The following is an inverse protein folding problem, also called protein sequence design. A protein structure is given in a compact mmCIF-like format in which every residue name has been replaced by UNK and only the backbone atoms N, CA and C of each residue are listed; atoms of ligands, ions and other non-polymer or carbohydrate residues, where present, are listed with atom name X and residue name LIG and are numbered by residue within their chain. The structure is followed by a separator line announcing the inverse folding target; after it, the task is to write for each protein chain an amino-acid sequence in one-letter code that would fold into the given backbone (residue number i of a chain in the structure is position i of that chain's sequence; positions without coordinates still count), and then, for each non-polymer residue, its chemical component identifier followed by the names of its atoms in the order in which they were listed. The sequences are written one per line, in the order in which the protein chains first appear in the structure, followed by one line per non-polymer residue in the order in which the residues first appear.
data_IF_895376609175
#
_entry.id   IF_895376609175
#
_cell.length_a   1.000
_cell.length_b   1.000
_cell.length_c   1.000
_cell.angle_alpha   90.00
_cell.angle_beta   90.00
_cell.angle_gamma   90.00
#
_symmetry.space_group_name_H-M   'P 1'
#
loop_
_entity.id
_entity.type
_entity.pdbx_description
1 polymer ?
#
# COMPACT_ATOMS: atom_id res chain seq x y z
N UNK A 1 -3.69 57.02 11.85
CA UNK A 1 -4.18 55.97 12.11
C UNK A 1 -3.87 54.85 10.75
N UNK A 2 -4.28 55.12 9.87
CA UNK A 2 -5.12 54.03 8.57
C UNK A 2 -3.57 53.06 8.76
N UNK A 3 -2.21 54.08 8.15
CA UNK A 3 -1.25 53.70 7.29
C UNK A 3 -0.73 52.78 8.58
N UNK A 4 -0.75 52.63 10.27
CA UNK A 4 -0.51 51.56 10.83
C UNK A 4 -1.32 50.28 10.90
N UNK A 5 -2.35 50.31 10.58
CA UNK A 5 -3.32 49.25 10.75
C UNK A 5 -2.77 48.23 9.45
N UNK A 6 -2.84 49.27 8.14
CA UNK A 6 -2.10 48.33 6.80
C UNK A 6 -0.76 48.01 7.10
N UNK A 7 0.16 48.44 7.71
CA UNK A 7 1.52 48.07 7.56
C UNK A 7 1.24 46.49 8.73
N UNK A 8 0.57 46.80 9.46
CA UNK A 8 0.35 45.30 10.75
C UNK A 8 -0.28 44.26 9.96
N UNK A 9 -1.40 44.50 8.58
CA UNK A 9 -2.06 43.41 8.53
C UNK A 9 -1.07 42.69 7.18
N UNK A 10 -0.08 43.66 6.92
CA UNK A 10 0.59 43.02 5.46
C UNK A 10 2.14 42.30 6.82
N UNK A 11 2.49 42.77 7.61
CA UNK A 11 3.22 41.84 8.78
C UNK A 11 2.12 40.20 9.08
N UNK A 12 1.22 40.32 9.54
CA UNK A 12 0.07 39.66 10.08
C UNK A 12 0.34 38.18 8.87
N UNK A 13 0.11 38.85 7.23
CA UNK A 13 -0.28 37.67 6.41
C UNK A 13 1.55 37.33 5.63
N UNK A 14 2.51 38.31 5.67
CA UNK A 14 3.83 37.82 5.69
C UNK A 14 4.44 36.60 6.32
N UNK A 15 3.93 37.08 7.46
CA UNK A 15 4.09 35.96 9.06
C UNK A 15 3.19 34.79 8.49
N UNK A 16 2.34 34.72 7.89
CA UNK A 16 1.45 33.71 7.88
C UNK A 16 1.79 33.08 6.47
N UNK A 17 2.67 33.43 5.97
CA UNK A 17 2.77 33.09 4.49
C UNK A 17 4.29 32.22 4.58
N UNK A 18 5.03 32.61 5.37
CA UNK A 18 6.32 32.10 6.29
C UNK A 18 6.36 31.08 6.88
N UNK A 19 5.10 30.57 8.33
CA UNK A 19 4.21 29.66 8.45
C UNK A 19 3.79 28.65 7.49
N UNK A 20 3.19 29.05 6.30
CA UNK A 20 2.71 27.57 6.17
C UNK A 20 3.67 27.34 4.59
N UNK A 21 5.07 28.42 4.57
CA UNK A 21 6.33 28.15 3.81
C UNK A 21 7.22 26.81 4.93
N UNK A 22 7.13 26.87 5.70
CA UNK A 22 8.00 26.43 6.81
C UNK A 22 6.57 24.84 6.90
N UNK A 23 5.51 24.73 6.86
CA UNK A 23 4.86 23.47 7.20
C UNK A 23 5.04 22.87 5.60
N UNK A 24 5.25 23.50 4.94
CA UNK A 24 4.64 22.91 3.23
C UNK A 24 6.45 22.12 3.34
N UNK A 25 7.79 22.56 3.45
CA UNK A 25 8.95 22.27 3.86
C UNK A 25 8.70 21.15 4.24
N UNK A 26 8.67 21.38 5.55
CA UNK A 26 8.44 20.46 6.47
C UNK A 26 7.60 18.69 6.16
N UNK A 27 6.50 19.26 5.35
CA UNK A 27 5.84 18.40 4.84
C UNK A 27 6.85 17.56 3.53
N UNK A 28 7.16 18.06 3.02
CA UNK A 28 7.91 17.50 1.51
C UNK A 28 9.25 16.82 2.22
N UNK A 29 9.92 17.63 3.45
CA UNK A 29 11.10 16.73 4.02
C UNK A 29 10.71 15.17 5.01
N UNK A 30 9.30 15.16 5.05
CA UNK A 30 8.68 13.86 5.46
C UNK A 30 8.64 12.79 4.40
N UNK A 31 7.97 13.50 4.01
CA UNK A 31 7.66 12.72 2.02
C UNK A 31 8.55 12.27 1.32
N UNK A 32 9.72 12.76 1.17
CA UNK A 32 10.98 12.54 0.80
C UNK A 32 11.79 11.99 1.41
N UNK A 33 11.79 11.51 3.06
CA UNK A 33 12.18 10.36 3.91
C UNK A 33 11.40 9.02 3.34
N UNK A 34 9.93 9.28 3.85
CA UNK A 34 9.02 8.28 3.17
C UNK A 34 9.57 7.63 2.03
N UNK A 35 9.53 8.16 1.08
CA UNK A 35 10.24 7.72 -0.35
C UNK A 35 11.62 6.73 -0.57
N UNK A 36 12.48 7.64 0.49
CA UNK A 36 13.74 6.68 0.30
C UNK A 36 13.67 5.68 0.86
N UNK A 37 13.26 5.93 1.91
CA UNK A 37 12.54 4.58 2.99
C UNK A 37 12.00 3.52 2.01
N UNK A 38 10.46 3.79 1.19
CA UNK A 38 10.23 2.29 0.65
C UNK A 38 10.99 1.96 -0.59
N UNK A 39 12.17 3.00 -1.39
CA UNK A 39 12.66 2.41 -2.01
C UNK A 39 14.01 1.59 -1.68
N UNK A 40 14.59 2.12 -0.40
CA UNK A 40 15.33 0.96 -0.28
C UNK A 40 14.69 -0.74 0.12
N UNK A 41 13.55 -0.55 0.48
CA UNK A 41 12.36 -1.88 0.96
C UNK A 41 12.41 -2.63 -0.66
N UNK A 42 12.16 -1.18 -1.33
CA UNK A 42 12.00 -2.58 -2.63
C UNK A 42 13.31 -2.75 -3.38
N UNK A 43 14.50 -2.44 -3.01
CA UNK A 43 15.68 -2.78 -3.12
C UNK A 43 16.18 -4.04 -2.52
N UNK A 44 15.95 -4.10 -1.26
CA UNK A 44 15.95 -5.15 -0.60
C UNK A 44 15.44 -6.43 -1.30
N UNK A 45 13.93 -6.32 -1.64
CA UNK A 45 13.16 -6.86 -2.04
C UNK A 45 13.52 -7.88 -3.39
N UNK A 46 14.56 -6.88 -4.64
CA UNK A 46 14.37 -7.52 -5.59
C UNK A 46 16.42 -8.15 -5.14
N UNK A 47 17.06 -7.83 -3.94
CA UNK A 47 17.88 -8.80 -4.00
C UNK A 47 17.61 -9.58 -3.23
N UNK A 48 16.64 -10.25 -2.75
CA UNK A 48 16.09 -11.27 -1.88
C UNK A 48 15.30 -12.02 -2.74
N UNK A 49 14.49 -11.52 -3.80
CA UNK A 49 13.79 -12.40 -4.39
C UNK A 49 14.67 -12.75 -5.78
N UNK A 50 14.30 -14.37 -6.33
CA UNK A 50 14.20 -15.05 -7.83
C UNK A 50 13.80 -14.40 -8.88
N UNK A 51 14.73 -14.09 -9.83
CA UNK A 51 14.15 -13.37 -10.80
C UNK A 51 12.91 -13.84 -11.67
N UNK A 52 13.00 -15.27 -11.27
CA UNK A 52 11.68 -15.99 -11.83
C UNK A 52 10.53 -16.11 -10.70
N UNK A 53 10.73 -15.45 -9.34
CA UNK A 53 9.74 -15.45 -8.67
C UNK A 53 8.30 -14.84 -9.16
N UNK A 54 6.90 -15.90 -8.75
CA UNK A 54 5.67 -15.98 -9.56
C UNK A 54 5.04 -15.89 -8.62
N UNK A 55 3.80 -15.05 -8.26
CA UNK A 55 2.88 -15.47 -7.38
C UNK A 55 1.45 -16.15 -8.51
N UNK A 56 1.78 -16.80 -9.61
CA UNK A 56 0.92 -17.74 -10.22
C UNK A 56 0.97 -16.87 -11.55
N UNK A 57 -0.04 -15.62 -10.87
CA UNK A 57 -0.32 -14.61 -12.16
C UNK A 57 0.63 -13.66 -12.89
N UNK A 58 1.98 -13.03 -11.96
CA UNK A 58 3.07 -12.08 -12.50
C UNK A 58 4.47 -12.86 -11.94
N UNK A 59 5.00 -12.54 -12.68
CA UNK A 59 6.48 -12.49 -12.76
C UNK A 59 7.75 -11.37 -11.92
N UNK A 60 8.08 -11.47 -10.87
CA UNK A 60 9.30 -10.42 -10.97
C UNK A 60 8.72 -9.69 -9.77
N UNK A 61 9.27 -9.08 -8.98
CA UNK A 61 8.97 -8.08 -7.63
C UNK A 61 7.77 -7.10 -8.28
N UNK A 62 8.07 -6.29 -8.90
CA UNK A 62 7.82 -5.04 -9.55
C UNK A 62 5.94 -5.52 -9.48
N UNK A 63 6.03 -6.55 -10.64
CA UNK A 63 5.29 -6.95 -11.57
C UNK A 63 4.13 -7.60 -10.27
N UNK A 64 4.90 -8.43 -9.61
CA UNK A 64 3.84 -8.87 -8.22
C UNK A 64 3.41 -7.79 -7.11
N UNK A 65 4.01 -6.80 -7.11
CA UNK A 65 4.25 -5.58 -6.10
C UNK A 65 2.89 -4.76 -6.50
N UNK A 66 2.88 -4.78 -7.90
CA UNK A 66 1.69 -3.70 -8.62
C UNK A 66 0.16 -4.58 -8.60
N UNK A 67 0.49 -5.88 -8.31
CA UNK A 67 -0.63 -6.58 -7.50
C UNK A 67 -1.47 -6.60 -6.48
N UNK A 68 -0.28 -6.27 -6.03
CA UNK A 68 -0.35 -6.23 -4.67
C UNK A 68 -1.05 -4.87 -4.01
N UNK A 69 -1.65 -3.92 -4.69
CA UNK A 69 -1.84 -2.48 -3.92
C UNK A 69 -3.04 -2.46 -3.38
N UNK A 70 -3.35 -3.97 -2.78
CA UNK A 70 -4.53 -3.37 -1.95
C UNK A 70 -4.16 -3.43 -0.22
N UNK A 71 -5.15 -2.95 0.22
CA UNK A 71 -5.46 -2.76 2.22
C UNK A 71 -5.25 -4.05 2.58
N UNK A 72 -3.97 -5.18 2.30
CA UNK A 72 -4.24 -6.44 2.61
C UNK A 72 -3.69 -6.36 4.04
N UNK A 73 -3.52 -7.40 5.12
CA UNK A 73 -2.72 -7.00 6.25
C UNK A 73 -3.19 -9.14 6.33
N UNK A 74 -1.84 -9.61 6.77
CA UNK A 74 -1.54 -10.65 6.05
C UNK A 74 -0.97 -10.92 7.40
N UNK A 75 -1.58 -12.61 8.19
CA UNK A 75 -1.64 -12.96 9.43
C UNK A 75 -0.68 -14.23 9.21
N UNK A 76 0.36 -15.07 9.27
CA UNK A 76 0.54 -16.39 9.41
C UNK A 76 0.07 -16.99 10.47
N UNK A 77 -0.75 -17.82 11.20
CA UNK A 77 -1.31 -19.05 11.48
C UNK A 77 -0.30 -19.85 12.22
N UNK A 78 0.27 -20.75 11.24
CA UNK A 78 1.16 -21.74 11.09
C UNK A 78 1.72 -21.94 9.63
N UNK A 79 2.98 -22.67 9.61
CA UNK A 79 3.80 -23.22 8.40
C UNK A 79 4.25 -24.48 8.96
N UNK A 80 3.94 -25.48 7.76
CA UNK A 80 4.05 -26.98 7.32
C UNK A 80 5.06 -26.77 6.25
N UNK A 81 5.73 -28.43 6.46
CA UNK A 81 6.33 -28.66 5.27
C UNK A 81 5.45 -29.77 4.61
N UNK A 82 5.37 -29.58 3.37
CA UNK A 82 4.79 -30.58 3.30
C UNK A 82 5.81 -31.28 1.93
N UNK A 83 6.37 -31.08 1.50
CA UNK A 83 7.79 -31.93 1.01
C UNK A 83 9.06 -30.88 1.48
N UNK A 84 10.04 -31.69 0.60
CA UNK A 84 11.59 -31.49 0.91
C UNK A 84 11.36 -29.99 0.16
N UNK A 85 10.65 -29.80 -1.14
CA UNK A 85 10.24 -29.17 -1.86
C UNK A 85 9.36 -27.69 -1.73
N UNK A 86 8.25 -27.80 -0.73
CA UNK A 86 7.39 -27.19 -0.22
C UNK A 86 6.69 -26.48 1.29
N UNK A 87 6.51 -25.34 1.08
CA UNK A 87 6.00 -24.97 2.47
C UNK A 87 4.83 -24.76 2.21
N UNK A 88 3.48 -25.24 3.41
CA UNK A 88 2.37 -24.73 3.28
C UNK A 88 2.04 -23.72 4.11
N UNK A 89 1.74 -22.27 4.09
CA UNK A 89 1.48 -21.27 4.99
C UNK A 89 0.12 -21.35 4.95
N UNK A 90 -0.27 -21.34 6.43
CA UNK A 90 -1.97 -20.94 6.48
C UNK A 90 -1.98 -19.53 6.68
N UNK A 91 -3.01 -18.44 6.57
CA UNK A 91 -2.85 -16.89 6.51
C UNK A 91 -3.97 -16.30 7.51
N UNK A 92 -4.11 -15.94 7.57
CA UNK A 92 -5.45 -15.11 8.04
C UNK A 92 -5.67 -13.70 7.45
N UNK A 93 -5.45 -13.84 6.29
CA UNK A 93 -5.54 -12.16 5.30
C UNK A 93 -7.06 -11.15 6.22
N UNK A 94 -6.66 -9.99 6.64
CA UNK A 94 -7.84 -9.14 6.83
C UNK A 94 -7.91 -7.82 5.78
N UNK A 95 -8.65 -8.20 4.66
CA UNK A 95 -9.19 -7.15 3.76
C UNK A 95 -9.76 -6.06 3.88
N UNK A 96 -9.65 -4.78 4.02
CA UNK A 96 -10.04 -3.47 4.04
C UNK A 96 -11.06 -3.30 2.81
N UNK A 97 -12.12 -3.08 2.46
CA UNK A 97 -12.80 -3.18 0.57
C UNK A 97 -12.77 -1.29 1.09
N UNK A 98 -11.73 -0.94 0.39
CA UNK A 98 -11.63 0.49 0.07
C UNK A 98 -12.18 0.98 -1.33
N UNK A 99 -12.10 2.53 -1.66
CA UNK A 99 -12.55 2.75 -3.00
C UNK A 99 -12.08 2.57 -3.79
N UNK A 100 -10.35 1.96 -3.45
CA UNK A 100 -9.48 1.86 -4.09
C UNK A 100 -9.65 0.06 -4.70
N UNK A 101 -10.04 -0.51 -3.54
CA UNK A 101 -9.81 -1.70 -4.02
C UNK A 101 -11.23 -2.40 -5.11
N UNK A 102 -12.29 -1.31 -4.50
CA UNK A 102 -13.79 -1.48 -5.91
C UNK A 102 -13.14 -1.06 -6.60
N UNK A 103 -12.45 -0.11 -7.20
CA UNK A 103 -12.01 0.61 -8.13
C UNK A 103 -10.70 -0.30 -9.20
N UNK A 104 -9.73 -1.07 -8.48
CA UNK A 104 -9.15 -2.62 -8.63
C UNK A 104 -9.73 -3.83 -9.11
N UNK A 105 -10.26 -4.55 -8.32
CA UNK A 105 -11.03 -5.50 -7.96
C UNK A 105 -12.29 -6.08 -8.29
N UNK A 106 -13.08 -5.02 -8.49
CA UNK A 106 -14.67 -4.79 -8.26
C UNK A 106 -15.36 -3.84 -9.73
N UNK A 107 -13.89 -3.92 -10.57
CA UNK A 107 -14.94 -2.50 -11.96
C UNK A 107 -16.53 -2.70 -12.12
N UNK A 108 -16.74 -4.68 -12.15
CA UNK A 108 -18.60 -4.16 -12.25
C UNK A 108 -19.06 -3.96 -11.38
N UNK A 109 -18.67 -3.22 -10.53
CA UNK A 109 -19.39 -2.45 -9.11
C UNK A 109 -19.67 -1.37 -9.48
N UNK A 110 -18.80 -0.80 -9.92
CA UNK A 110 -18.41 0.45 -10.13
C UNK A 110 -19.76 1.64 -11.45
N UNK A 111 -20.61 0.82 -11.25
CA UNK A 111 -21.41 1.65 -12.70
C UNK A 111 -22.71 2.06 -12.05
N UNK A 112 -23.38 2.56 -12.54
CA UNK A 112 -24.75 3.39 -12.75
C UNK A 112 -25.80 2.62 -11.15
N UNK A 113 -25.78 1.60 -11.85
CA UNK A 113 -26.89 0.63 -11.41
C UNK A 113 -26.13 -0.02 -9.91
N UNK A 114 -24.67 -0.37 -9.28
CA UNK A 114 -24.16 -1.09 -8.85
C UNK A 114 -23.39 -0.02 -7.44
N UNK A 115 -23.74 1.26 -7.66
CA UNK A 115 -23.27 2.26 -6.30
C UNK A 115 -24.22 1.65 -5.17
N UNK A 116 -25.70 1.09 -5.40
CA UNK A 116 -26.29 0.56 -4.14
C UNK A 116 -25.23 -0.68 -3.16
N UNK A 117 -24.59 -1.24 -4.10
CA UNK A 117 -23.53 -2.65 -3.55
C UNK A 117 -21.80 -2.25 -2.94
N UNK A 118 -21.84 -1.34 -4.11
CA UNK A 118 -20.09 -1.31 -3.68
C UNK A 118 -20.24 0.13 -2.35
N UNK A 119 -21.06 1.00 -1.98
CA UNK A 119 -21.71 1.82 -0.81
C UNK A 119 -22.04 0.87 0.45
N UNK A 120 -22.16 -0.14 -0.07
CA UNK A 120 -22.56 -1.43 1.04
C UNK A 120 -20.93 -2.43 1.48
N UNK A 121 -20.14 -2.68 0.68
CA UNK A 121 -19.13 -3.29 0.86
C UNK A 121 -17.88 -1.86 1.54
N UNK A 122 -17.97 -0.57 0.94
CA UNK A 122 -17.04 0.05 1.49
C UNK A 122 -16.73 0.36 2.78
N UNK A 123 -15.93 0.27 2.85
CA UNK A 123 -14.56 0.34 5.15
C UNK A 123 -15.21 -1.33 5.09
N UNK A 124 -16.23 -1.98 4.83
CA UNK A 124 -16.31 -3.51 4.84
C UNK A 124 -14.96 -4.18 5.08
N UNK A 125 -14.61 -4.94 6.04
CA UNK A 125 -13.57 -6.21 6.43
C UNK A 125 -13.90 -7.29 6.20
N UNK A 126 -12.76 -7.83 5.21
CA UNK A 126 -13.43 -8.69 4.64
C UNK A 126 -12.04 -9.90 5.50
N UNK A 127 -12.55 -10.90 6.99
CA UNK A 127 -11.63 -11.43 7.27
C UNK A 127 -11.65 -13.40 6.72
N UNK A 128 -10.60 -14.21 6.83
CA UNK A 128 -10.76 -15.56 6.26
C UNK A 128 -9.74 -16.40 5.99
N UNK A 129 -9.61 -17.11 6.62
CA UNK A 129 -8.73 -18.06 6.38
C UNK A 129 -7.98 -18.67 5.22
N UNK A 130 -6.57 -18.63 4.89
CA UNK A 130 -6.30 -18.77 3.37
C UNK A 130 -5.12 -19.58 3.66
N UNK A 131 -4.81 -19.94 2.92
CA UNK A 131 -3.25 -20.66 2.50
C UNK A 131 -2.50 -20.54 1.56
N UNK A 132 -1.38 -20.25 1.51
CA UNK A 132 -0.28 -20.13 0.19
C UNK A 132 0.66 -21.25 0.41
N UNK A 133 0.84 -21.44 -0.62
CA UNK A 133 1.84 -23.22 -0.89
C UNK A 133 3.41 -22.14 -1.58
N UNK A 134 4.34 -22.52 -1.04
CA UNK A 134 5.77 -22.34 -1.50
C UNK A 134 6.50 -23.44 -2.25
N UNK A 135 6.63 -23.37 -3.48
CA UNK A 135 7.41 -24.53 -3.78
C UNK A 135 8.50 -24.09 -4.79
N UNK A 136 9.52 -25.19 -4.57
CA UNK A 136 11.04 -24.26 -5.06
C UNK A 136 11.55 -25.29 -5.22
N UNK A 137 12.33 -25.15 -6.17
CA UNK A 137 13.58 -27.00 -7.08
C UNK A 137 14.78 -26.30 -6.14
N UNK A 138 15.60 -27.86 -6.69
CA UNK A 138 16.90 -28.11 -6.47
C UNK A 138 17.54 -26.37 -6.82
N UNK A 139 17.79 -25.74 -7.65
CA UNK A 139 18.24 -24.76 -8.35
C UNK A 139 18.17 -23.34 -7.66
N UNK A 140 17.25 -23.23 -6.86
CA UNK A 140 16.77 -22.24 -5.68
C UNK A 140 17.40 -21.99 -4.54
N UNK A 141 18.64 -22.64 -4.43
CA UNK A 141 19.53 -22.52 -3.37
C UNK A 141 21.03 -21.77 -3.60
#
# INVERSE_FOLDING_TARGET
VNQAKYRQRQREFADELDATISELREALEALEEQRDAIEAHLDFLKEVTALDATDGDACGVEAILEQWRLDVSVQLQRLELVSDESILAVTMPSITITANTLRVLYLHLTGTDAFGVAGKLLNKRLVAEGSVRFDWDESSG
#
